data_IF_638134438096
#
_entry.id   IF_638134438096
#
_cell.length_a   1.000
_cell.length_b   1.000
_cell.length_c   1.000
_cell.angle_alpha   90.00
_cell.angle_beta   90.00
_cell.angle_gamma   90.00
#
_symmetry.space_group_name_H-M   'P 1'
#
loop_
_entity.id
_entity.type
_entity.pdbx_description
1 polymer ?
#
# COMPACT_ATOMS: atom_id res chain seq x y z
N UNK A 1 17.24 3.01 4.98
CA UNK A 1 16.34 3.66 5.29
C UNK A 1 15.53 2.83 6.26
N UNK A 2 15.01 3.64 7.15
CA UNK A 2 14.33 3.00 8.43
C UNK A 2 13.20 1.97 8.13
N UNK A 3 12.74 0.90 8.67
CA UNK A 3 11.46 0.64 8.55
C UNK A 3 10.23 1.65 8.89
N UNK A 4 9.39 1.45 7.94
CA UNK A 4 8.21 2.14 8.52
C UNK A 4 6.93 1.56 8.39
N UNK A 5 6.35 1.86 9.02
CA UNK A 5 5.15 1.59 9.36
C UNK A 5 4.18 2.47 8.57
N UNK A 6 3.47 1.42 7.20
CA UNK A 6 2.55 2.79 6.55
C UNK A 6 1.26 1.76 6.51
N UNK A 7 0.36 2.60 6.33
CA UNK A 7 -1.30 2.42 6.30
C UNK A 7 -1.56 2.46 5.13
N UNK A 8 -2.36 1.77 3.92
CA UNK A 8 -2.75 1.97 2.20
C UNK A 8 -3.96 1.90 2.57
N UNK A 9 -4.62 2.87 1.65
CA UNK A 9 -6.09 3.13 1.35
C UNK A 9 -6.42 1.84 0.13
N UNK A 10 -7.66 1.36 0.44
CA UNK A 10 -7.34 0.65 -0.96
C UNK A 10 -8.31 0.99 -2.08
N UNK A 11 -9.73 1.57 -1.99
CA UNK A 11 -10.77 2.47 -3.12
C UNK A 11 -10.00 3.48 -3.37
N UNK A 12 -9.64 3.75 -4.48
CA UNK A 12 -9.36 5.20 -5.09
C UNK A 12 -7.56 5.38 -4.82
N UNK A 13 -6.93 4.50 -4.51
CA UNK A 13 -5.46 4.06 -3.77
C UNK A 13 -4.98 3.07 -4.73
N UNK A 14 -5.50 1.98 -4.32
CA UNK A 14 -4.77 0.66 -5.08
C UNK A 14 -5.06 0.85 -5.57
N UNK A 15 -6.43 0.51 -6.29
CA UNK A 15 -7.49 0.50 -7.69
C UNK A 15 -8.35 1.73 -7.72
N UNK A 16 -8.97 1.85 -8.80
CA UNK A 16 -9.74 3.07 -9.22
C UNK A 16 -10.84 2.87 -8.11
N UNK A 17 -11.61 3.87 -7.84
CA UNK A 17 -12.46 3.86 -7.00
C UNK A 17 -13.75 3.18 -7.50
N UNK A 18 -14.32 2.10 -7.73
CA UNK A 18 -15.74 1.31 -8.11
C UNK A 18 -16.36 0.46 -6.89
N UNK A 19 -16.05 1.59 -5.81
CA UNK A 19 -17.30 0.60 -4.66
C UNK A 19 -18.36 0.28 -4.99
N UNK A 20 -19.08 -1.00 -4.32
CA UNK A 20 -18.67 -1.77 -3.81
C UNK A 20 -17.75 -3.27 -4.80
N UNK A 21 -17.85 -2.92 -5.67
CA UNK A 21 -16.97 -3.53 -6.47
C UNK A 21 -15.22 -3.29 -6.74
N UNK A 22 -14.49 -4.10 -6.82
CA UNK A 22 -12.96 -3.62 -7.10
C UNK A 22 -13.01 -3.23 -8.69
N UNK A 23 -12.09 -2.21 -8.89
CA UNK A 23 -11.94 -1.14 -9.66
C UNK A 23 -10.31 -1.93 -9.81
N UNK A 24 -10.27 -1.11 -11.44
CA UNK A 24 -8.67 -1.58 -11.73
C UNK A 24 -7.70 -1.24 -11.21
N UNK A 25 -6.89 -1.43 -10.65
CA UNK A 25 -5.58 -1.43 -10.16
C UNK A 25 -4.97 -0.34 -10.66
N UNK A 26 -4.63 0.91 -9.73
CA UNK A 26 -3.84 2.04 -10.12
C UNK A 26 -2.54 1.50 -10.70
N UNK A 27 -1.93 2.36 -11.51
CA UNK A 27 -0.97 2.24 -12.66
C UNK A 27 0.45 2.07 -11.40
N UNK A 28 1.19 0.73 -11.77
CA UNK A 28 2.41 0.90 -10.41
C UNK A 28 1.74 0.10 -9.23
N UNK A 29 0.74 0.01 -8.96
CA UNK A 29 0.24 -0.09 -7.52
C UNK A 29 0.79 -1.43 -6.68
N UNK A 30 0.52 -2.65 -7.03
CA UNK A 30 1.05 -3.46 -6.77
C UNK A 30 2.45 -4.22 -6.70
N UNK A 31 3.26 -3.26 -8.40
CA UNK A 31 4.91 -3.24 -8.13
C UNK A 31 5.93 -2.19 -6.75
N UNK A 32 4.70 -1.48 -7.24
CA UNK A 32 5.51 -0.45 -5.84
C UNK A 32 5.22 -1.01 -4.36
N UNK A 33 4.15 -1.49 -3.99
CA UNK A 33 3.85 -2.75 -2.89
C UNK A 33 4.74 -3.73 -2.57
N UNK A 34 5.01 -4.34 -2.94
CA UNK A 34 5.84 -5.28 -3.14
C UNK A 34 7.69 -4.69 -3.17
N UNK A 35 7.60 -3.56 -3.91
CA UNK A 35 9.00 -3.29 -3.83
C UNK A 35 9.32 -2.66 -1.85
N UNK A 36 8.39 -2.25 -1.48
CA UNK A 36 8.04 -1.50 0.08
C UNK A 36 8.51 -2.71 0.89
N UNK A 37 7.57 -3.79 0.65
CA UNK A 37 7.49 -4.90 1.68
C UNK A 37 9.09 -5.49 1.51
N UNK A 38 9.53 -5.50 0.43
CA UNK A 38 11.19 -5.92 -0.54
C UNK A 38 12.12 -5.07 0.85
N UNK A 39 11.47 -3.79 0.66
CA UNK A 39 12.24 -2.72 1.70
C UNK A 39 11.77 -2.60 3.37
N UNK A 40 11.35 -4.10 3.77
CA UNK A 40 11.32 -4.09 4.81
C UNK A 40 10.06 -3.39 5.61
N UNK A 41 9.50 -2.56 4.63
CA UNK A 41 8.35 -1.65 5.09
C UNK A 41 7.14 -2.50 5.93
N UNK A 42 6.53 -2.10 6.61
CA UNK A 42 5.27 -2.74 7.26
C UNK A 42 4.12 -1.98 6.63
N UNK A 43 3.45 -3.05 5.79
CA UNK A 43 2.13 -2.54 5.38
C UNK A 43 0.75 -2.75 5.98
N UNK A 44 -0.01 -1.66 6.24
CA UNK A 44 -1.08 -2.25 6.84
C UNK A 44 -2.22 -1.46 5.58
N UNK A 45 -3.39 -2.75 5.42
CA UNK A 45 -4.48 -2.28 4.55
C UNK A 45 -5.27 -1.72 5.50
N UNK A 46 -5.98 0.06 5.05
CA UNK A 46 -6.60 0.62 5.78
C UNK A 46 -7.67 0.74 5.12
N UNK A 47 -8.70 0.13 5.21
CA UNK A 47 -9.87 0.96 4.46
C UNK A 47 -11.44 0.97 5.12
N UNK A 48 -12.05 1.53 4.56
CA UNK A 48 -13.51 1.82 5.15
C UNK A 48 -14.63 0.09 4.70
N UNK A 49 -14.15 -0.43 4.25
CA UNK A 49 -15.09 -1.69 3.68
C UNK A 49 -14.68 -2.86 4.84
N UNK A 50 -15.70 -3.41 4.97
CA UNK A 50 -16.04 -4.40 6.18
C UNK A 50 -16.98 -5.69 5.83
N UNK A 51 -16.89 -6.52 6.31
CA UNK A 51 -17.18 -7.95 5.98
C UNK A 51 -16.73 -8.39 4.70
N UNK A 52 -17.82 -9.10 3.85
CA UNK A 52 -17.34 -9.61 2.76
C UNK A 52 -16.95 -8.82 1.64
N UNK A 53 -16.97 -7.29 1.36
CA UNK A 53 -16.44 -6.44 0.87
C UNK A 53 -14.85 -6.39 0.89
N UNK A 54 -14.83 -6.47 2.47
CA UNK A 54 -13.17 -6.23 3.39
C UNK A 54 -12.28 -7.79 2.51
N UNK A 55 -12.78 -8.86 2.87
CA UNK A 55 -12.64 -9.82 3.04
C UNK A 55 -11.97 -9.89 0.85
N UNK A 56 -12.61 -9.70 -0.32
CA UNK A 56 -12.66 -9.91 -1.73
C UNK A 56 -11.82 -8.35 -1.99
N UNK A 57 -11.37 -7.54 -1.20
CA UNK A 57 -10.38 -6.44 -1.28
C UNK A 57 -8.80 -7.31 -1.02
N UNK A 58 -8.97 -8.06 0.72
CA UNK A 58 -7.49 -8.32 0.89
C UNK A 58 -7.18 -9.87 0.10
N UNK A 59 -8.39 -10.11 -0.62
CA UNK A 59 -8.14 -11.61 -1.12
C UNK A 59 -7.65 -10.93 -2.59
N UNK A 60 -7.89 -9.90 -3.32
CA UNK A 60 -7.85 -10.00 -4.43
C UNK A 60 -6.19 -9.22 -3.94
N UNK A 61 -5.76 -8.42 -3.28
CA UNK A 61 -4.19 -8.05 -2.93
C UNK A 61 -3.31 -8.95 -3.06
N UNK A 62 -3.93 -9.94 -1.90
CA UNK A 62 -2.80 -11.77 -2.08
C UNK A 62 -2.86 -11.98 -3.11
N UNK A 63 -3.67 -12.37 -4.14
CA UNK A 63 -3.92 -12.89 -5.78
C UNK A 63 -2.87 -12.14 -6.76
N UNK A 64 -2.69 -10.62 -6.17
CA UNK A 64 -1.73 -9.81 -6.99
C UNK A 64 -0.17 -9.48 -6.28
N UNK A 65 -0.06 -11.10 -5.34
CA UNK A 65 0.93 -10.85 -4.88
C UNK A 65 1.61 -9.87 -3.13
N UNK A 66 0.43 -8.97 -3.05
CA UNK A 66 0.43 -8.24 -2.05
C UNK A 66 -0.24 -8.99 -0.46
N UNK A 67 0.23 -9.36 0.55
CA UNK A 67 -0.10 -9.81 1.68
C UNK A 67 -0.38 -8.64 3.04
N UNK A 68 -0.87 -8.33 3.41
CA UNK A 68 -0.75 -6.98 4.35
C UNK A 68 -0.08 -7.87 5.54
N UNK A 69 0.73 -6.72 6.79
CA UNK A 69 0.79 -7.08 7.76
C UNK A 69 -0.57 -7.68 8.66
N UNK A 70 -1.39 -6.38 8.39
CA UNK A 70 -2.76 -6.62 9.35
C UNK A 70 -3.22 -5.39 8.48
N UNK A 71 -4.82 -5.50 8.89
CA UNK A 71 -6.16 -5.24 7.85
C UNK A 71 -6.54 -3.88 8.98
N UNK A 72 -6.58 -2.91 9.14
CA UNK A 72 -7.67 -1.59 9.96
C UNK A 72 -6.91 -2.16 11.12
N UNK A 73 -6.25 -2.42 11.76
CA UNK A 73 -5.35 -2.47 13.01
C UNK A 73 -3.38 -2.19 12.85
N UNK A 74 -2.98 -2.40 13.72
CA UNK A 74 -1.34 -2.47 13.92
C UNK A 74 -1.39 -3.67 13.97
N UNK A 75 -2.04 -4.98 14.63
CA UNK A 75 -1.13 -6.67 14.66
C UNK A 75 -2.69 -7.27 14.53
N UNK A 76 -2.22 -8.33 13.42
CA UNK A 76 -3.10 -8.98 13.36
C UNK A 76 -4.40 -9.51 13.98
N UNK A 77 -3.59 -9.54 15.51
CA UNK A 77 -4.51 -9.99 16.69
C UNK A 77 -5.35 -8.99 17.46
N UNK A 78 -5.06 -8.29 16.95
CA UNK A 78 -5.36 -7.08 17.89
C UNK A 78 -6.90 -6.63 18.24
N UNK A 79 -7.74 -6.89 18.89
CA UNK A 79 -9.40 -7.13 18.84
C UNK A 79 -9.86 -5.53 19.35
N UNK A 80 -10.40 -5.08 17.85
CA UNK A 80 -11.20 -4.39 17.48
C UNK A 80 -12.24 -3.99 18.66
N UNK A 81 -12.40 -3.32 19.66
CA UNK A 81 -13.77 -3.00 20.39
C UNK A 81 -14.15 -1.75 20.02
N UNK A 82 -15.47 -1.36 20.54
CA UNK A 82 -16.42 -0.42 19.85
C UNK A 82 -15.73 0.57 20.65
N UNK A 83 -14.99 0.56 21.65
CA UNK A 83 -14.68 1.95 22.38
C UNK A 83 -13.51 2.33 21.69
N UNK A 84 -12.89 0.90 20.85
CA UNK A 84 -11.33 1.58 20.60
C UNK A 84 -11.39 2.62 19.16
N UNK A 85 -11.03 3.75 19.34
CA UNK A 85 -10.91 4.65 18.11
C UNK A 85 -10.26 3.69 17.29
N UNK A 86 -10.00 3.44 15.72
CA UNK A 86 -9.79 2.33 15.21
C UNK A 86 -8.26 3.39 14.09
N UNK A 87 -7.74 4.72 14.85
CA UNK A 87 -6.98 5.38 14.33
C UNK A 87 -5.78 4.23 14.37
N UNK A 88 -5.18 3.67 12.78
CA UNK A 88 -4.43 2.89 13.31
C UNK A 88 -3.00 3.84 13.39
N UNK A 89 -2.16 3.61 14.14
CA UNK A 89 -0.43 4.03 14.42
C UNK A 89 0.43 3.91 13.16
N UNK A 90 0.98 4.59 11.98
CA UNK A 90 1.53 4.82 11.40
C UNK A 90 2.60 5.62 10.82
N UNK A 91 3.34 5.57 10.37
CA UNK A 91 4.56 6.60 10.48
C UNK A 91 3.88 7.27 8.73
N UNK A 92 3.26 6.53 7.95
CA UNK A 92 2.49 7.35 6.70
C UNK A 92 1.02 6.55 6.12
N UNK A 93 0.50 7.58 5.87
CA UNK A 93 -0.79 6.87 5.11
C UNK A 93 -1.05 7.23 3.88
N UNK A 94 -0.82 6.41 3.02
CA UNK A 94 -1.18 6.77 1.77
C UNK A 94 -2.02 6.23 1.22
N UNK A 95 -3.01 7.61 1.23
CA UNK A 95 -4.61 7.83 0.29
C UNK A 95 -5.03 8.41 -0.32
N UNK A 96 -6.28 8.73 -0.87
CA UNK A 96 -6.42 9.19 -1.87
C UNK A 96 -7.34 10.69 -1.14
N UNK A 97 -7.17 10.81 -0.69
CA UNK A 97 -8.31 11.93 0.44
C UNK A 97 -7.16 12.83 1.02
N UNK A 98 -6.07 12.90 0.64
CA UNK A 98 -5.63 13.59 2.02
C UNK A 98 -5.20 15.43 0.42
N UNK A 99 -4.83 16.43 1.20
CA UNK A 99 -4.45 17.57 1.01
C UNK A 99 -3.91 17.47 -0.51
N UNK A 100 -4.25 18.04 -1.72
CA UNK A 100 -3.69 17.72 -3.26
C UNK A 100 -3.63 16.06 -3.78
N UNK A 101 -4.71 15.50 -2.97
CA UNK A 101 -4.73 13.93 -3.72
C UNK A 101 -3.85 12.71 -3.57
N UNK A 102 -4.02 11.91 -4.30
CA UNK A 102 -3.60 10.72 -4.08
C UNK A 102 -2.08 11.30 -5.56
N UNK A 103 -0.99 11.24 -5.00
CA UNK A 103 0.27 11.49 -5.99
C UNK A 103 0.88 10.61 -6.84
N UNK A 104 0.46 9.52 -7.06
CA UNK A 104 0.76 8.03 -7.90
C UNK A 104 1.73 7.38 -7.39
N UNK A 105 1.83 5.99 -7.78
CA UNK A 105 2.58 5.48 -7.03
C UNK A 105 4.11 5.76 -7.51
N UNK A 106 4.18 6.14 -8.41
CA UNK A 106 5.76 6.29 -8.82
C UNK A 106 5.93 7.41 -8.41
N UNK A 107 5.73 8.57 -7.52
CA UNK A 107 5.80 9.34 -6.84
C UNK A 107 6.19 9.16 -5.02
N UNK A 108 5.06 8.20 -5.13
CA UNK A 108 5.59 7.27 -3.58
C UNK A 108 6.89 6.56 -3.41
N UNK A 109 6.96 5.72 -4.57
CA UNK A 109 8.28 5.23 -5.19
C UNK A 109 9.62 6.23 -4.67
N UNK A 110 9.45 7.40 -5.43
CA UNK A 110 10.42 8.50 -5.42
C UNK A 110 10.80 8.81 -3.58
N UNK A 111 9.53 8.84 -3.30
CA UNK A 111 9.93 9.39 -1.87
C UNK A 111 9.98 8.53 -0.65
N UNK A 112 9.69 7.74 -1.16
CA UNK A 112 10.16 6.60 -0.22
C UNK A 112 11.71 5.46 -0.58
N UNK A 113 12.14 5.93 -1.67
CA UNK A 113 13.24 4.90 -2.22
C UNK A 113 14.40 4.81 -1.36
N UNK A 114 15.55 3.55 -1.12
CA UNK A 114 16.45 3.53 0.34
C UNK A 114 17.55 4.83 -0.09
N UNK A 115 17.83 5.57 1.08
CA UNK A 115 19.16 6.57 0.86
C UNK A 115 20.49 6.36 -0.30
N UNK A 116 20.68 4.64 0.44
CA UNK A 116 21.78 4.26 -0.81
C UNK A 116 21.17 3.68 -1.80
N UNK A 117 20.11 4.28 -2.69
CA UNK A 117 19.33 3.56 -4.04
C UNK A 117 20.88 3.61 -5.09
N UNK A 118 20.53 2.73 -6.07
CA UNK A 118 21.21 3.13 -7.02
C UNK A 118 21.28 3.87 -8.06
N UNK A 119 22.16 4.41 -8.59
CA UNK A 119 21.61 5.21 -10.17
C UNK A 119 20.48 4.20 -10.59
N UNK A 120 20.09 4.64 -11.87
CA UNK A 120 18.78 4.43 -12.43
C UNK A 120 19.28 3.02 -13.50
N UNK A 121 20.33 3.79 -13.99
CA UNK A 121 20.99 2.48 -14.68
C UNK A 121 21.30 1.38 -14.02
N UNK A 122 21.70 1.13 -13.28
CA UNK A 122 22.05 -0.04 -12.42
C UNK A 122 20.48 -0.27 -11.63
N UNK A 123 19.67 0.52 -11.49
CA UNK A 123 18.06 0.20 -11.21
C UNK A 123 17.94 -0.68 -12.28
N UNK A 124 17.87 -0.53 -13.52
CA UNK A 124 17.12 -1.01 -14.57
C UNK A 124 18.18 -2.28 -15.21
N UNK A 125 19.18 -2.31 -14.71
CA UNK A 125 19.99 -3.51 -15.17
C UNK A 125 18.89 -4.53 -14.12
N UNK A 126 18.70 -4.44 -13.13
CA UNK A 126 18.35 -5.13 -11.80
C UNK A 126 17.23 -5.08 -11.80
N UNK A 127 16.18 -5.09 -13.18
CA UNK A 127 14.48 -5.03 -13.35
C UNK A 127 13.79 -4.00 -12.04
N UNK A 128 14.28 -3.32 -11.32
CA UNK A 128 13.57 -2.66 -10.71
C UNK A 128 12.77 -1.56 -10.98
N UNK A 129 13.90 -0.89 -12.13
CA UNK A 129 13.25 0.67 -12.88
C UNK A 129 12.14 0.06 -13.64
N UNK A 130 12.31 -0.98 -14.71
CA UNK A 130 11.19 -1.68 -15.51
C UNK A 130 9.93 -2.10 -15.03
N UNK A 131 10.35 -2.55 -13.69
CA UNK A 131 8.74 -3.43 -12.86
C UNK A 131 7.90 -1.76 -12.72
N UNK A 132 8.76 -0.65 -12.78
CA UNK A 132 8.25 0.37 -11.60
C UNK A 132 7.85 1.10 -12.69
N UNK A 133 8.79 1.62 -14.26
CA UNK A 133 8.31 2.24 -15.31
C UNK A 133 8.66 2.22 -16.06
N UNK A 134 8.49 0.52 -16.47
CA UNK A 134 8.47 -0.08 -17.88
C UNK A 134 7.07 -0.88 -18.24
#
# INVERSE_FOLDING_TARGET
MRSLIIAVDFDGTVVEDAYPRIGKPQLFAFETLKALKQERHRLILWTCRKGQSLQEAVEFCRENGVEFFAVNSNFPDEPLTPEDSPKIVADLYIDDRNLGGFPGWDQVWKMLKPDDELPEEEMRSKGIFQRLFG
#
